data_IF_758023548243
#
_entry.id   IF_758023548243
#
_cell.length_a   1.000
_cell.length_b   1.000
_cell.length_c   1.000
_cell.angle_alpha   90.00
_cell.angle_beta   90.00
_cell.angle_gamma   90.00
#
_symmetry.space_group_name_H-M   'P 1'
#
loop_
_entity.id
_entity.type
_entity.pdbx_description
1 polymer ?
#
# COMPACT_ATOMS: atom_id res chain seq x y z
N UNK A 1 -4.12 -1.29 -8.88
CA UNK A 1 -3.14 -1.86 -7.99
C UNK A 1 -1.95 -1.86 -8.14
N UNK A 2 -1.64 -1.68 -6.89
CA UNK A 2 -0.55 -1.89 -6.18
C UNK A 2 0.73 -3.07 -6.76
N UNK A 3 2.07 -2.18 -6.77
CA UNK A 3 3.16 -3.67 -7.47
C UNK A 3 3.60 -3.86 -6.13
N UNK A 4 3.84 -3.76 -4.94
CA UNK A 4 4.09 -4.50 -4.22
C UNK A 4 3.33 -4.40 -2.82
N UNK A 5 4.18 -5.25 -2.08
CA UNK A 5 3.21 -6.12 -0.39
C UNK A 5 3.60 -5.41 0.90
N UNK A 6 3.64 -5.33 1.54
CA UNK A 6 4.65 -5.25 3.36
C UNK A 6 3.94 -6.36 3.71
N UNK A 7 5.21 -6.85 4.40
CA UNK A 7 5.21 -7.71 5.18
C UNK A 7 5.91 -7.70 6.17
N UNK A 8 5.52 -8.32 7.40
CA UNK A 8 6.28 -8.31 9.00
C UNK A 8 7.16 -9.47 9.43
N UNK A 9 8.32 -9.10 8.97
CA UNK A 9 9.29 -10.13 8.98
C UNK A 9 10.61 -10.27 10.45
N UNK A 10 10.59 -10.75 10.94
CA UNK A 10 12.18 -11.09 11.98
C UNK A 10 13.39 -11.65 10.97
N UNK A 11 14.19 -10.15 11.65
CA UNK A 11 15.82 -10.22 11.31
C UNK A 11 16.53 -10.14 12.19
N UNK A 12 17.12 -10.87 12.87
CA UNK A 12 18.08 -11.17 14.11
C UNK A 12 17.46 -11.18 15.11
N UNK A 13 16.22 -11.85 15.38
CA UNK A 13 14.82 -11.67 16.51
C UNK A 13 14.38 -10.75 16.39
N UNK A 14 14.91 -8.83 15.56
CA UNK A 14 13.65 -8.12 15.69
C UNK A 14 12.50 -7.81 14.20
N UNK A 15 11.69 -7.54 14.97
CA UNK A 15 10.53 -7.41 13.39
C UNK A 15 10.47 -6.14 12.70
N UNK A 16 10.83 -6.32 11.51
CA UNK A 16 10.92 -5.34 10.76
C UNK A 16 9.63 -5.74 9.10
N UNK A 17 9.48 -4.36 9.13
CA UNK A 17 8.51 -3.93 7.76
C UNK A 17 9.39 -4.46 6.79
N UNK A 18 9.06 -5.34 5.91
CA UNK A 18 9.61 -5.53 4.32
C UNK A 18 8.74 -5.45 3.41
N UNK A 19 8.70 -4.34 2.40
CA UNK A 19 8.43 -4.06 0.81
C UNK A 19 8.81 -5.21 -0.04
N UNK A 20 7.92 -6.47 -0.37
CA UNK A 20 8.12 -7.17 -1.18
C UNK A 20 6.98 -6.41 -2.46
N UNK A 21 8.22 -6.87 -3.78
CA UNK A 21 7.65 -7.05 -5.26
C UNK A 21 6.61 -7.85 -5.43
N UNK A 22 5.25 -7.53 -6.30
CA UNK A 22 4.26 -8.89 -6.16
C UNK A 22 4.63 -9.24 -7.48
N UNK A 23 5.24 -8.54 -8.72
CA UNK A 23 5.88 -8.92 -10.03
C UNK A 23 7.06 -8.31 -10.63
N UNK A 24 7.81 -8.41 -11.76
CA UNK A 24 8.63 -7.43 -11.88
C UNK A 24 8.31 -5.91 -12.21
N UNK A 25 9.03 -5.10 -11.50
CA UNK A 25 9.10 -3.72 -11.87
C UNK A 25 9.93 -3.39 -13.06
N UNK A 26 9.76 -2.42 -13.50
CA UNK A 26 10.34 -1.74 -14.72
C UNK A 26 11.27 -1.03 -14.02
N UNK A 27 12.44 -0.45 -14.58
CA UNK A 27 13.26 0.49 -14.03
C UNK A 27 12.45 1.91 -14.38
N UNK A 28 12.37 3.11 -13.10
CA UNK A 28 11.51 4.06 -13.51
C UNK A 28 10.22 4.36 -13.05
N UNK A 29 9.58 2.92 -12.85
CA UNK A 29 8.61 2.74 -12.41
C UNK A 29 7.71 2.93 -10.74
N UNK A 30 7.28 3.78 -10.69
CA UNK A 30 6.93 4.13 -9.20
C UNK A 30 6.17 3.07 -8.26
N UNK A 31 7.04 2.45 -6.99
CA UNK A 31 6.51 1.61 -5.96
C UNK A 31 5.72 1.75 -5.24
N UNK A 32 4.50 0.85 -5.62
CA UNK A 32 3.46 1.51 -4.80
C UNK A 32 2.77 0.10 -3.92
N UNK A 33 2.33 0.03 -2.72
CA UNK A 33 1.57 -0.59 -1.82
C UNK A 33 0.45 -0.11 -0.88
N UNK A 34 -0.31 -1.02 -0.61
CA UNK A 34 -1.78 -0.50 -0.47
C UNK A 34 -1.19 -0.86 1.36
N UNK A 35 -1.74 0.65 1.43
CA UNK A 35 -1.44 1.49 3.15
C UNK A 35 -2.66 0.40 4.55
N UNK A 36 -3.47 -0.05 3.78
CA UNK A 36 -4.67 -1.44 4.62
C UNK A 36 -5.12 -0.09 5.64
N UNK A 37 -5.38 1.42 5.32
CA UNK A 37 -6.21 1.86 6.63
C UNK A 37 -7.72 1.22 6.63
N UNK A 38 -7.57 0.96 7.85
CA UNK A 38 -9.02 0.70 8.01
C UNK A 38 -10.32 1.67 7.58
N UNK A 39 -11.23 1.19 7.57
CA UNK A 39 -12.03 1.91 6.87
C UNK A 39 -12.87 2.71 8.17
N UNK A 40 -12.41 4.29 8.27
CA UNK A 40 -13.52 5.42 8.80
C UNK A 40 -14.86 5.40 8.50
N UNK A 41 -15.98 4.20 8.40
CA UNK A 41 -17.17 4.80 7.80
C UNK A 41 -18.09 5.53 8.77
N UNK A 42 -18.15 6.94 7.92
CA UNK A 42 -19.09 7.89 8.51
C UNK A 42 -18.51 8.93 9.49
N UNK A 43 -16.68 8.57 9.08
CA UNK A 43 -16.08 9.96 9.09
C UNK A 43 -16.03 11.40 8.19
N UNK A 44 -15.64 12.51 7.96
CA UNK A 44 -15.47 13.38 7.55
C UNK A 44 -14.55 13.45 7.09
N UNK A 45 -13.28 13.21 7.86
CA UNK A 45 -11.86 12.48 7.96
C UNK A 45 -10.85 11.52 6.83
N UNK A 46 -11.94 11.96 5.50
CA UNK A 46 -11.48 10.43 4.68
C UNK A 46 -10.14 11.23 3.65
N UNK A 47 -9.40 10.35 3.37
CA UNK A 47 -8.22 10.82 3.03
C UNK A 47 -8.29 10.39 1.17
N UNK A 48 -8.57 11.55 0.11
CA UNK A 48 -8.80 11.17 -0.65
C UNK A 48 -7.26 10.44 -1.68
N UNK A 49 -7.65 9.23 -2.07
CA UNK A 49 -6.51 8.25 -2.84
C UNK A 49 -6.18 8.85 -4.52
N UNK A 50 -5.12 9.66 -4.86
CA UNK A 50 -4.88 10.11 -6.03
C UNK A 50 -3.91 9.50 -6.69
N UNK A 51 -3.81 7.60 -6.67
CA UNK A 51 -3.54 6.61 -7.33
C UNK A 51 -3.36 6.79 -8.88
N UNK A 52 -4.56 7.13 -9.50
CA UNK A 52 -4.91 7.21 -11.00
C UNK A 52 -5.85 6.45 -11.44
N UNK A 53 -5.53 4.90 -10.47
CA UNK A 53 -6.22 3.34 -11.07
C UNK A 53 -7.47 3.66 -11.67
N UNK A 54 -7.97 2.78 -12.11
CA UNK A 54 -9.65 2.63 -12.17
C UNK A 54 -10.23 2.19 -11.15
N UNK A 55 -8.94 1.01 -10.81
CA UNK A 55 -9.81 -0.21 -9.86
C UNK A 55 -9.61 0.83 -8.35
N UNK A 56 -9.49 2.00 -7.92
CA UNK A 56 -8.97 2.76 -6.68
C UNK A 56 -10.54 2.57 -5.70
N UNK A 57 -10.21 2.62 -4.75
CA UNK A 57 -11.66 2.69 -3.96
C UNK A 57 -11.80 4.15 -3.81
N UNK A 58 -11.18 4.89 -4.05
CA UNK A 58 -11.59 6.46 -3.89
C UNK A 58 -10.53 7.22 -2.76
N UNK A 59 -10.17 6.21 -1.83
CA UNK A 59 -9.99 7.04 -0.27
C UNK A 59 -8.76 6.21 0.16
N UNK A 60 -7.95 6.37 1.03
CA UNK A 60 -7.05 6.06 1.77
C UNK A 60 -7.43 5.13 2.86
N UNK A 61 -8.38 5.74 3.57
CA UNK A 61 -9.25 5.38 5.18
C UNK A 61 -10.72 5.29 4.35
#
# INVERSE_FOLDING_TARGET
>A
MPNCTAKIIKVDGSKRIVIYALRDIARTEELTYDYKFEREIGSLDRIPCLCGTALCKGFLN
#
